data_IF_358182119734
#
_entry.id   IF_358182119734
#
_cell.length_a   1.000
_cell.length_b   1.000
_cell.length_c   1.000
_cell.angle_alpha   90.00
_cell.angle_beta   90.00
_cell.angle_gamma   90.00
#
_symmetry.space_group_name_H-M   'P 1'
#
loop_
_entity.id
_entity.type
_entity.pdbx_description
1 polymer ?
#
# COMPACT_ATOMS: atom_id res chain seq x y z
N UNK A 1 -19.84 10.57 33.08
CA UNK A 1 -18.86 9.72 33.03
C UNK A 1 -18.90 8.95 31.56
N UNK A 2 -18.64 9.73 30.83
CA UNK A 2 -18.91 9.19 29.42
C UNK A 2 -17.58 8.94 28.53
N UNK A 3 -16.66 7.97 29.00
CA UNK A 3 -15.75 7.88 28.07
C UNK A 3 -16.40 7.13 26.37
N UNK A 4 -16.46 8.23 25.87
CA UNK A 4 -16.58 7.79 24.53
C UNK A 4 -15.31 7.39 23.66
N UNK A 5 -14.62 6.38 23.21
CA UNK A 5 -13.71 6.00 22.37
C UNK A 5 -13.42 6.84 20.91
N UNK A 6 -12.39 7.32 20.89
CA UNK A 6 -12.00 7.92 20.03
C UNK A 6 -11.92 6.89 18.57
N UNK A 7 -12.67 7.25 17.36
CA UNK A 7 -12.22 5.93 16.15
C UNK A 7 -11.05 7.14 15.70
N UNK A 8 -9.97 6.16 15.44
CA UNK A 8 -8.42 6.67 14.45
C UNK A 8 -8.42 6.93 12.78
N UNK A 9 -10.14 6.89 12.55
CA UNK A 9 -10.60 6.98 11.34
C UNK A 9 -11.82 7.44 11.21
N UNK A 10 -11.74 9.20 11.52
CA UNK A 10 -13.12 9.73 10.79
C UNK A 10 -12.69 9.62 9.66
N UNK A 11 -13.65 9.06 8.58
CA UNK A 11 -13.33 9.17 7.17
C UNK A 11 -13.53 10.64 7.34
N UNK A 12 -13.42 11.49 6.13
CA UNK A 12 -13.47 12.86 5.88
C UNK A 12 -15.09 12.68 5.34
N UNK A 13 -16.02 12.52 5.89
CA UNK A 13 -17.18 13.01 5.61
C UNK A 13 -16.85 14.44 5.49
N UNK A 14 -16.71 15.56 4.18
CA UNK A 14 -17.31 16.30 3.62
C UNK A 14 -18.99 16.42 4.42
N UNK A 15 -19.28 17.52 5.39
CA UNK A 15 -19.93 17.56 6.40
C UNK A 15 -21.58 17.32 6.06
N UNK A 16 -21.85 16.53 5.10
CA UNK A 16 -23.30 16.38 4.17
C UNK A 16 -23.56 14.63 4.46
N UNK A 17 -22.91 13.66 5.34
CA UNK A 17 -22.90 12.22 5.51
C UNK A 17 -24.25 11.93 6.32
N UNK A 18 -24.68 12.81 6.92
CA UNK A 18 -26.08 12.76 7.64
C UNK A 18 -27.11 13.98 7.66
N UNK A 19 -25.84 15.23 7.28
CA UNK A 19 -26.51 16.54 6.85
C UNK A 19 -27.31 16.60 5.50
N UNK A 20 -27.90 15.72 5.43
CA UNK A 20 -29.37 16.24 4.39
C UNK A 20 -30.15 16.70 5.67
N UNK A 21 -30.65 18.16 5.29
CA UNK A 21 -31.68 18.28 6.32
C UNK A 21 -33.11 17.75 6.32
N UNK A 22 -33.39 16.61 5.32
CA UNK A 22 -34.36 16.08 5.12
C UNK A 22 -34.37 14.59 6.30
N UNK A 23 -33.30 13.95 6.59
CA UNK A 23 -33.31 12.73 7.71
C UNK A 23 -32.64 12.95 8.89
N UNK A 24 -31.51 13.98 8.90
CA UNK A 24 -30.83 14.01 10.43
C UNK A 24 -31.74 14.64 11.01
N UNK A 25 -32.82 15.62 11.08
CA UNK A 25 -33.97 16.43 11.36
C UNK A 25 -35.12 16.04 11.58
N UNK A 26 -35.73 14.46 11.34
CA UNK A 26 -36.76 13.88 11.32
C UNK A 26 -36.44 13.39 12.67
N UNK A 27 -37.71 13.17 13.37
CA UNK A 27 -38.15 12.39 14.55
C UNK A 27 -38.29 10.81 13.94
N UNK A 28 -38.13 10.16 14.80
CA UNK A 28 -37.41 8.80 15.06
C UNK A 28 -38.56 8.57 14.61
N UNK A 29 -39.59 8.40 14.94
CA UNK A 29 -41.46 8.07 14.46
C UNK A 29 -41.58 8.41 13.27
N UNK A 30 -41.46 9.24 12.39
CA UNK A 30 -41.27 9.76 11.06
C UNK A 30 -40.40 9.25 10.30
N UNK A 31 -39.60 8.60 10.29
CA UNK A 31 -38.76 7.98 9.87
C UNK A 31 -39.14 6.57 8.73
N UNK A 32 -39.87 7.12 7.59
CA UNK A 32 -40.03 5.56 6.60
C UNK A 32 -39.29 5.30 6.09
N UNK A 33 -39.51 4.25 5.60
CA UNK A 33 -38.66 3.44 4.42
C UNK A 33 -38.61 4.51 3.31
N UNK A 34 -40.13 4.96 2.81
CA UNK A 34 -39.47 5.84 1.67
C UNK A 34 -38.37 7.49 1.31
N UNK A 35 -38.75 7.50 2.98
CA UNK A 35 -37.33 8.41 3.27
C UNK A 35 -36.48 8.00 2.56
N UNK A 36 -36.16 6.90 3.84
CA UNK A 36 -34.79 6.23 3.55
C UNK A 36 -34.17 5.52 2.27
N UNK A 37 -35.23 4.93 1.42
CA UNK A 37 -35.12 5.08 -0.16
C UNK A 37 -34.82 6.27 -0.86
N UNK A 38 -35.51 7.22 -0.46
CA UNK A 38 -35.24 8.58 -1.21
C UNK A 38 -33.87 9.35 -1.13
N UNK A 39 -33.32 9.13 0.07
CA UNK A 39 -32.26 9.85 0.46
C UNK A 39 -31.01 8.67 0.04
N UNK A 40 -31.20 7.66 0.16
CA UNK A 40 -30.02 6.35 -0.02
C UNK A 40 -29.95 6.59 -1.49
N UNK A 41 -30.96 7.03 -2.22
CA UNK A 41 -30.79 7.38 -3.91
C UNK A 41 -30.13 8.72 -4.17
N UNK A 42 -30.30 10.10 -3.67
CA UNK A 42 -30.14 11.01 -3.46
C UNK A 42 -28.37 11.02 -2.85
N UNK A 43 -27.87 10.50 -2.05
CA UNK A 43 -26.78 10.41 -1.39
C UNK A 43 -25.61 9.22 -1.84
N UNK A 44 -26.12 8.55 -3.18
CA UNK A 44 -25.65 7.76 -3.53
C UNK A 44 -25.44 8.39 -4.79
N UNK A 45 -26.08 9.31 -5.57
CA UNK A 45 -26.08 10.20 -6.60
C UNK A 45 -24.49 10.86 -6.23
N UNK A 46 -24.90 11.66 -4.82
CA UNK A 46 -23.84 12.64 -4.36
C UNK A 46 -22.64 12.60 -4.17
N UNK A 47 -22.59 11.36 -3.52
CA UNK A 47 -21.11 10.86 -2.50
C UNK A 47 -20.77 9.43 -3.56
N UNK A 48 -21.53 8.67 -3.70
CA UNK A 48 -20.85 7.77 -4.47
C UNK A 48 -21.01 6.45 -3.69
N UNK A 49 -20.77 5.21 -4.00
CA UNK A 49 -21.32 4.15 -3.56
C UNK A 49 -21.09 3.99 -1.96
N UNK A 50 -19.56 4.02 -2.31
CA UNK A 50 -18.99 3.33 -0.70
C UNK A 50 -19.47 4.21 0.15
N UNK A 51 -19.30 5.88 0.01
CA UNK A 51 -19.69 6.64 1.14
C UNK A 51 -21.21 6.79 1.69
N UNK A 52 -22.01 6.60 0.83
CA UNK A 52 -23.56 5.86 0.81
C UNK A 52 -23.51 4.70 1.78
N UNK A 53 -23.06 3.84 1.44
CA UNK A 53 -22.96 2.27 2.05
C UNK A 53 -22.48 2.52 3.58
N UNK A 54 -21.61 3.21 4.07
CA UNK A 54 -20.99 3.76 5.30
C UNK A 54 -22.56 4.37 5.88
N UNK A 55 -22.79 5.76 5.17
CA UNK A 55 -23.81 6.28 6.31
C UNK A 55 -24.72 5.28 6.03
N UNK A 56 -25.26 4.40 5.06
CA UNK A 56 -26.57 3.39 5.60
C UNK A 56 -26.12 2.43 6.40
N UNK A 57 -25.14 2.09 6.12
CA UNK A 57 -24.74 1.44 8.05
C UNK A 57 -24.51 1.44 9.32
N UNK A 58 -24.20 2.89 9.17
CA UNK A 58 -24.59 3.51 10.26
C UNK A 58 -26.34 3.95 11.09
N UNK A 59 -27.06 4.40 9.73
CA UNK A 59 -28.24 4.57 9.74
C UNK A 59 -29.00 3.64 10.56
N UNK A 60 -28.75 2.37 9.75
CA UNK A 60 -29.30 1.11 10.10
C UNK A 60 -28.67 0.81 11.66
N UNK A 61 -27.79 0.80 12.00
CA UNK A 61 -27.07 0.57 13.38
C UNK A 61 -27.86 1.29 14.45
N UNK A 62 -28.04 2.81 13.87
CA UNK A 62 -29.12 3.72 14.89
C UNK A 62 -30.21 3.47 15.40
N UNK A 63 -30.97 2.96 14.30
CA UNK A 63 -32.32 2.50 14.15
C UNK A 63 -32.82 1.16 15.09
N UNK A 64 -31.84 0.51 14.84
CA UNK A 64 -31.36 -0.80 15.36
C UNK A 64 -31.61 -0.71 16.93
N UNK A 65 -30.72 0.68 17.22
CA UNK A 65 -30.09 0.47 18.80
C UNK A 65 -31.91 1.17 19.48
N UNK A 66 -32.37 2.12 18.19
CA UNK A 66 -33.79 2.74 19.12
C UNK A 66 -34.93 1.44 19.12
N UNK A 67 -34.54 0.30 18.10
CA UNK A 67 -35.50 -0.65 18.19
C UNK A 67 -35.18 -1.86 19.44
N UNK A 68 -34.10 -1.97 20.06
CA UNK A 68 -33.53 -2.65 20.84
C UNK A 68 -34.13 -1.85 22.12
N UNK A 69 -33.88 -0.52 22.41
CA UNK A 69 -34.35 0.54 23.13
C UNK A 69 -35.70 0.72 23.35
N UNK A 70 -36.42 -0.16 22.45
CA UNK A 70 -38.12 -0.44 22.49
C UNK A 70 -38.80 1.37 22.00
N UNK A 71 -38.07 2.14 21.34
CA UNK A 71 -38.23 3.33 21.03
C UNK A 71 -39.02 3.28 19.83
N UNK A 72 -38.43 2.13 19.21
CA UNK A 72 -39.18 1.84 17.38
C UNK A 72 -39.67 0.74 17.19
N UNK A 73 -40.69 -0.09 17.08
CA UNK A 73 -40.92 -1.30 16.64
C UNK A 73 -40.84 -1.83 15.84
N UNK A 74 -40.07 -1.71 14.58
CA UNK A 74 -39.33 -1.85 13.97
C UNK A 74 -38.26 -0.86 13.26
N UNK A 75 -37.22 -1.48 12.29
CA UNK A 75 -36.21 -0.31 11.74
C UNK A 75 -36.33 -0.11 10.27
N UNK A 76 -36.77 1.24 9.54
CA UNK A 76 -36.72 1.69 8.38
C UNK A 76 -35.86 1.23 7.41
N UNK A 77 -35.13 1.03 7.82
CA UNK A 77 -33.64 0.29 6.69
C UNK A 77 -34.34 -0.81 6.19
N UNK A 78 -35.07 -0.58 5.26
CA UNK A 78 -35.19 -2.40 4.33
C UNK A 78 -34.82 -2.25 2.89
N UNK A 79 -33.85 -1.81 2.58
CA UNK A 79 -32.64 -1.96 1.42
C UNK A 79 -31.64 -3.03 2.15
N UNK A 80 -32.31 -4.41 1.06
CA UNK A 80 -31.39 -5.53 1.11
C UNK A 80 -29.36 -4.46 0.61
N UNK A 81 -28.60 -5.01 1.44
CA UNK A 81 -27.44 -4.70 1.06
C UNK A 81 -26.69 -3.81 0.94
N UNK A 82 -27.87 -2.41 1.32
CA UNK A 82 -27.32 -1.16 0.99
C UNK A 82 -25.94 -0.76 1.78
N UNK A 83 -25.98 -1.80 3.14
CA UNK A 83 -25.06 -1.26 4.21
C UNK A 83 -23.82 -2.24 3.93
N UNK A 84 -24.02 -3.31 3.02
CA UNK A 84 -22.44 -4.20 3.10
C UNK A 84 -21.45 -3.88 1.88
N UNK A 85 -20.77 -3.93 2.03
CA UNK A 85 -19.30 -3.92 1.39
C UNK A 85 -19.44 -4.70 0.39
N UNK A 86 -19.42 -4.90 -0.57
CA UNK A 86 -19.30 -5.11 -2.18
C UNK A 86 -18.16 -4.56 -2.89
N UNK A 87 -17.17 -5.56 -3.06
CA UNK A 87 -15.64 -4.92 -3.65
C UNK A 87 -15.49 -6.13 -4.24
N UNK A 88 -15.03 -6.20 -5.50
CA UNK A 88 -14.45 -6.84 -6.58
C UNK A 88 -13.25 -7.42 -6.05
N UNK A 89 -12.62 -8.53 -6.04
CA UNK A 89 -11.74 -9.24 -5.44
C UNK A 89 -10.63 -8.68 -6.10
N UNK A 90 -9.26 -8.11 -5.33
CA UNK A 90 -8.56 -7.11 -5.70
C UNK A 90 -7.11 -8.36 -6.33
N UNK A 91 -6.99 -8.26 -7.41
CA UNK A 91 -5.96 -9.02 -7.88
C UNK A 91 -4.39 -9.02 -7.23
N UNK A 92 -3.98 -10.33 -7.31
CA UNK A 92 -2.67 -10.29 -6.09
C UNK A 92 -1.53 -10.08 -6.91
N UNK A 93 -0.47 -9.31 -6.72
CA UNK A 93 0.65 -8.95 -7.11
C UNK A 93 1.52 -9.89 -7.08
N UNK A 94 2.19 -10.81 -8.04
CA UNK A 94 3.41 -12.08 -8.34
C UNK A 94 4.60 -10.86 -7.77
N UNK A 95 5.65 -11.74 -7.88
CA UNK A 95 7.08 -11.25 -7.57
C UNK A 95 7.82 -10.38 -8.95
N UNK A 96 7.13 -11.13 -9.77
CA UNK A 96 7.92 -10.49 -11.21
C UNK A 96 7.27 -8.96 -11.14
N UNK A 97 5.81 -8.81 -11.14
CA UNK A 97 5.57 -7.45 -10.71
C UNK A 97 6.12 -6.22 -9.68
N UNK A 98 6.49 -7.17 -9.08
CA UNK A 98 7.23 -6.11 -7.28
C UNK A 98 8.38 -6.10 -8.03
N UNK A 99 9.09 -7.10 -8.63
CA UNK A 99 10.39 -6.92 -8.89
C UNK A 99 10.52 -5.45 -10.17
N UNK A 100 9.75 -5.32 -11.13
CA UNK A 100 9.67 -4.71 -12.07
C UNK A 100 9.01 -3.38 -11.54
N UNK A 101 8.39 -3.15 -10.63
CA UNK A 101 8.01 -2.16 -10.19
C UNK A 101 9.17 -1.30 -9.26
N UNK A 102 9.59 -2.21 -8.18
CA UNK A 102 10.69 -1.83 -7.49
C UNK A 102 12.10 -1.02 -8.54
N UNK A 103 12.21 -1.83 -9.55
CA UNK A 103 13.04 -1.03 -11.06
C UNK A 103 12.75 0.17 -11.13
N UNK A 104 11.48 0.37 -11.35
CA UNK A 104 11.41 1.25 -11.93
C UNK A 104 11.15 2.51 -11.17
N UNK A 105 11.34 2.42 -9.87
CA UNK A 105 10.87 3.42 -8.58
C UNK A 105 12.41 4.37 -8.76
N UNK A 106 11.88 5.52 -8.16
CA UNK A 106 13.83 6.21 -7.78
C UNK A 106 14.23 5.60 -7.10
N UNK A 107 15.83 5.73 -6.82
CA UNK A 107 16.56 4.65 -6.41
C UNK A 107 16.45 4.98 -4.59
N UNK A 108 16.08 6.31 -4.83
CA UNK A 108 16.20 6.53 -2.98
C UNK A 108 14.49 5.64 -2.05
N UNK A 109 13.42 5.54 -3.36
CA UNK A 109 12.17 4.57 -2.89
C UNK A 109 12.43 3.03 -3.44
N UNK A 110 13.15 2.99 -3.79
CA UNK A 110 13.09 1.34 -4.34
C UNK A 110 12.97 0.12 -3.16
N UNK A 111 13.94 0.81 -2.34
CA UNK A 111 13.45 -0.67 -1.03
C UNK A 111 12.29 -0.04 -0.35
N UNK A 112 11.60 0.93 -0.88
CA UNK A 112 10.27 0.31 0.10
C UNK A 112 9.35 -0.53 -1.02
N UNK A 113 9.00 -0.47 -1.66
CA UNK A 113 7.91 -1.83 -2.53
C UNK A 113 8.84 -3.27 -2.43
N UNK A 114 10.20 -3.46 -2.11
CA UNK A 114 10.47 -4.62 -1.76
C UNK A 114 10.11 -4.71 0.17
N UNK A 115 10.56 -3.78 0.82
CA UNK A 115 9.62 -3.97 2.16
C UNK A 115 8.60 -4.23 2.23
N UNK A 116 7.79 -3.25 1.12
CA UNK A 116 5.94 -3.58 1.37
C UNK A 116 5.69 -4.95 1.26
N UNK A 117 6.30 -5.47 0.46
CA UNK A 117 6.13 -6.89 -0.56
C UNK A 117 5.79 -8.22 0.43
N UNK A 118 7.90 -7.94 1.24
CA UNK A 118 8.18 -8.80 2.35
C UNK A 118 7.85 -8.70 4.01
N UNK A 119 7.92 -7.95 4.12
CA UNK A 119 7.22 -6.99 5.48
C UNK A 119 6.20 -7.12 5.63
N UNK A 120 5.09 -6.72 4.74
CA UNK A 120 3.80 -6.96 4.77
C UNK A 120 3.11 -5.56 5.71
N UNK A 121 4.18 -4.40 5.78
CA UNK A 121 4.03 -3.35 6.19
C UNK A 121 3.16 -2.53 5.83
N UNK A 122 2.13 -1.43 6.70
CA UNK A 122 0.67 -0.88 5.76
C UNK A 122 1.59 0.57 5.70
N UNK A 123 0.95 1.44 4.59
CA UNK A 123 1.76 2.24 3.72
C UNK A 123 2.34 3.25 4.92
N UNK A 124 1.71 3.80 5.77
CA UNK A 124 2.00 4.67 6.70
C UNK A 124 3.10 4.21 8.10
N UNK A 125 3.30 2.95 7.92
CA UNK A 125 4.12 2.52 9.15
C UNK A 125 5.57 2.27 7.90
N UNK A 126 5.39 2.25 6.63
CA UNK A 126 6.78 2.35 6.11
C UNK A 126 7.46 3.92 5.75
N UNK A 127 6.86 4.90 5.93
CA UNK A 127 6.87 6.20 5.37
C UNK A 127 7.13 6.99 6.77
N UNK A 128 6.87 6.12 7.72
CA UNK A 128 7.61 6.52 9.84
C UNK A 128 8.80 5.81 10.13
N UNK A 129 9.20 4.31 9.44
CA UNK A 129 10.32 3.65 9.19
C UNK A 129 11.71 4.94 9.75
N UNK A 130 12.52 4.31 10.52
CA UNK A 130 13.51 5.08 10.77
C UNK A 130 14.75 4.04 10.56
N UNK A 131 16.28 4.82 10.25
CA UNK A 131 16.85 3.50 10.23
C UNK A 131 17.28 2.90 11.48
N UNK A 132 16.63 3.69 12.64
CA UNK A 132 17.04 3.13 13.79
C UNK A 132 16.69 1.60 14.44
N UNK A 133 15.19 1.84 13.43
CA UNK A 133 14.21 0.57 13.30
C UNK A 133 14.67 -0.74 12.92
N UNK A 134 15.70 -0.79 12.37
CA UNK A 134 15.87 -1.74 11.15
C UNK A 134 17.25 -2.29 12.76
N UNK A 135 17.38 -3.25 12.80
CA UNK A 135 18.57 -4.57 13.24
C UNK A 135 18.35 -5.26 11.61
N UNK A 136 20.10 -5.48 11.21
CA UNK A 136 20.47 -5.80 10.27
C UNK A 136 21.09 -6.87 10.90
N UNK A 137 21.46 -7.53 11.92
CA UNK A 137 22.35 -8.72 12.58
C UNK A 137 21.32 -9.38 12.85
N UNK A 138 20.06 -9.24 13.27
CA UNK A 138 18.90 -9.99 14.15
C UNK A 138 18.05 -9.97 12.68
N UNK A 139 18.34 -9.74 11.07
CA UNK A 139 17.32 -9.36 10.14
C UNK A 139 15.75 -8.89 10.56
N UNK A 140 15.41 -8.02 11.49
CA UNK A 140 14.35 -7.30 11.93
C UNK A 140 13.85 -5.41 11.54
N UNK A 141 12.67 -5.54 11.47
CA UNK A 141 12.23 -4.08 11.55
C UNK A 141 11.42 -4.11 12.42
N UNK A 142 11.33 -3.18 13.29
CA UNK A 142 10.77 -2.83 14.76
C UNK A 142 9.55 -1.38 14.33
N UNK A 143 8.12 -2.14 14.17
CA UNK A 143 7.19 -0.87 13.98
C UNK A 143 6.85 -0.21 15.26
N UNK A 144 7.38 0.76 15.05
CA UNK A 144 6.91 1.95 16.20
C UNK A 144 5.94 3.49 16.06
N UNK A 145 5.91 3.49 14.57
CA UNK A 145 5.41 4.98 14.36
C UNK A 145 4.33 4.76 12.52
N UNK A 146 3.46 5.60 12.82
CA UNK A 146 2.83 5.56 11.25
C UNK A 146 2.16 7.08 10.79
N UNK A 147 2.81 6.92 9.89
CA UNK A 147 2.28 7.88 8.92
C UNK A 147 0.59 8.55 8.66
N UNK A 148 -0.03 9.43 9.35
CA UNK A 148 -1.24 9.81 8.84
C UNK A 148 -1.92 10.68 7.85
N UNK A 149 -2.85 11.10 7.18
CA UNK A 149 -2.79 11.81 6.16
C UNK A 149 -3.74 12.75 6.93
N UNK A 150 -4.01 13.83 7.40
CA UNK A 150 -4.99 14.70 7.70
C UNK A 150 -5.65 16.07 7.35
N UNK A 151 -6.42 16.48 7.32
CA UNK A 151 -7.11 18.14 6.62
C UNK A 151 -5.61 18.71 6.51
N UNK A 152 -4.59 18.88 7.72
CA UNK A 152 -3.69 19.45 7.50
C UNK A 152 -1.96 19.34 7.24
N UNK A 153 -2.12 18.17 6.68
CA UNK A 153 -1.37 17.35 6.03
C UNK A 153 -1.19 15.85 6.82
N UNK A 154 0.28 15.54 6.32
CA UNK A 154 0.58 14.16 7.10
C UNK A 154 1.30 14.31 8.37
N UNK A 155 0.57 13.17 9.33
CA UNK A 155 1.23 13.82 10.80
C UNK A 155 1.44 12.03 11.06
N UNK A 156 2.54 12.30 11.79
CA UNK A 156 3.41 11.06 12.64
C UNK A 156 2.92 10.05 13.84
N UNK A 157 2.12 9.38 13.63
CA UNK A 157 1.42 9.41 14.99
C UNK A 157 1.52 8.05 15.71
N UNK A 158 1.71 7.48 16.76
CA UNK A 158 1.65 5.72 17.10
C UNK A 158 0.99 5.23 16.31
N UNK A 159 1.09 3.60 15.67
CA UNK A 159 0.49 2.95 15.88
C UNK A 159 -0.87 2.80 16.53
N UNK A 160 -2.10 2.14 16.02
CA UNK A 160 -3.19 1.84 16.67
C UNK A 160 -2.36 0.94 17.86
N UNK A 161 -3.40 1.45 19.16
CA UNK A 161 -3.19 0.69 20.29
C UNK A 161 -2.66 -0.60 20.02
N UNK A 162 -1.51 -1.55 20.86
CA UNK A 162 -1.39 -2.91 21.06
C UNK A 162 -0.74 -3.14 19.65
N UNK A 163 -0.57 -2.38 18.01
CA UNK A 163 -0.15 -2.87 16.96
C UNK A 163 1.30 -2.86 16.90
N UNK A 164 2.28 -2.50 17.61
CA UNK A 164 3.73 -1.70 18.08
C UNK A 164 4.26 -3.44 17.97
N UNK A 165 5.00 -4.10 16.92
CA UNK A 165 5.66 -4.80 16.56
C UNK A 165 6.95 -4.90 15.96
N UNK A 166 7.81 -6.42 16.33
CA UNK A 166 8.66 -6.62 15.39
C UNK A 166 8.70 -7.30 14.23
N UNK A 167 9.17 -7.17 13.28
CA UNK A 167 8.69 -7.89 11.98
C UNK A 167 10.45 -8.77 11.48
N UNK A 168 10.52 -10.10 11.61
CA UNK A 168 11.47 -10.93 11.08
C UNK A 168 11.31 -10.74 9.72
N UNK A 169 12.64 -10.22 8.88
CA UNK A 169 12.24 -9.97 7.25
C UNK A 169 13.15 -11.76 6.79
N UNK A 170 12.23 -12.64 5.53
CA UNK A 170 13.02 -13.33 4.97
C UNK A 170 14.30 -12.94 4.38
N UNK A 171 15.47 -14.03 4.31
CA UNK A 171 16.79 -13.52 4.03
C UNK A 171 16.87 -12.47 2.48
N UNK A 172 15.91 -12.49 1.61
CA UNK A 172 15.83 -11.52 0.96
C UNK A 172 15.48 -10.44 0.93
N UNK A 173 14.98 -10.10 1.83
CA UNK A 173 14.06 -9.09 2.43
C UNK A 173 15.70 -8.09 3.16
N UNK A 174 15.97 -9.35 3.91
CA UNK A 174 17.50 -8.57 4.61
C UNK A 174 18.61 -8.05 4.04
N UNK A 175 18.41 -9.04 2.32
CA UNK A 175 19.42 -8.19 1.16
C UNK A 175 18.66 -7.51 0.53
N UNK A 176 17.76 -6.98 0.19
CA UNK A 176 17.32 -5.89 -0.39
C UNK A 176 17.21 -4.90 0.43
N UNK A 177 17.11 -4.36 1.94
CA UNK A 177 17.24 -4.04 2.74
C UNK A 177 18.77 -3.07 2.44
N UNK A 178 19.96 -4.27 2.87
CA UNK A 178 21.02 -3.65 2.91
C UNK A 178 21.22 -3.32 1.28
N UNK A 179 20.84 -3.50 0.12
CA UNK A 179 21.01 -2.92 -0.90
C UNK A 179 20.69 -1.30 -0.73
N UNK A 180 19.29 -1.14 -0.22
CA UNK A 180 18.39 0.08 -0.14
C UNK A 180 19.40 0.72 1.03
N UNK A 181 20.04 0.09 1.84
CA UNK A 181 21.13 1.55 2.79
C UNK A 181 22.18 1.26 2.32
N UNK A 182 23.16 0.81 1.46
CA UNK A 182 24.38 1.31 0.36
C UNK A 182 24.41 2.38 -0.40
N UNK A 183 22.89 2.83 -0.91
CA UNK A 183 22.60 3.90 -2.06
C UNK A 183 22.64 4.76 -1.37
N UNK A 184 22.51 4.62 0.01
CA UNK A 184 22.00 6.29 0.96
C UNK A 184 23.48 7.08 1.17
N UNK A 185 23.32 8.24 1.40
CA UNK A 185 24.32 8.64 2.62
C UNK A 185 23.92 8.39 3.93
N UNK A 186 25.46 8.22 4.50
CA UNK A 186 25.32 8.54 5.73
C UNK A 186 24.16 9.20 6.75
N UNK A 187 23.69 8.47 7.60
CA UNK A 187 22.40 9.71 8.50
C UNK A 187 22.23 8.88 9.91
N UNK A 188 21.70 9.59 10.49
CA UNK A 188 21.34 9.34 12.25
C UNK A 188 20.53 8.03 12.42
N UNK A 189 20.25 7.28 13.03
CA UNK A 189 19.37 6.26 13.59
C UNK A 189 17.67 7.17 13.53
N UNK A 190 17.93 8.32 13.76
CA UNK A 190 16.54 9.39 13.62
C UNK A 190 15.78 9.26 12.34
N UNK A 191 16.88 9.04 11.29
CA UNK A 191 16.63 9.61 9.81
C UNK A 191 15.15 8.56 9.55
N UNK A 192 14.07 9.56 8.44
CA UNK A 192 13.68 8.37 7.82
C UNK A 192 14.50 7.22 6.79
N UNK A 193 14.23 6.26 6.63
CA UNK A 193 14.55 4.83 5.91
C UNK A 193 14.02 5.18 4.04
N UNK A 194 12.66 5.81 4.54
CA UNK A 194 12.43 6.55 2.91
C UNK A 194 12.06 7.90 3.03
N UNK A 195 12.57 8.70 2.20
CA UNK A 195 12.79 10.20 1.72
C UNK A 195 12.28 10.36 0.06
N UNK A 196 12.02 11.35 0.02
CA UNK A 196 12.06 12.48 -1.09
C UNK A 196 13.58 12.75 -1.28
N UNK A 197 13.80 12.96 -2.69
CA UNK A 197 15.20 13.51 -3.23
C UNK A 197 15.91 14.98 -1.95
N UNK A 198 14.48 15.97 -1.88
CA UNK A 198 14.34 16.87 -0.67
C UNK A 198 13.97 16.51 0.68
N UNK A 199 14.79 14.78 1.07
CA UNK A 199 14.79 14.87 2.41
C UNK A 199 13.22 15.07 3.18
N UNK A 200 12.21 15.45 2.51
CA UNK A 200 10.93 15.79 2.90
C UNK A 200 10.57 14.17 3.32
N UNK A 201 9.26 14.15 3.88
CA UNK A 201 8.80 12.45 3.75
C UNK A 201 8.08 12.72 2.64
N UNK A 202 7.62 11.04 2.05
CA UNK A 202 6.70 10.59 1.26
C UNK A 202 5.49 10.68 1.75
N UNK A 203 4.66 11.57 0.88
CA UNK A 203 3.02 11.63 1.63
C UNK A 203 2.75 10.36 0.90
N UNK A 204 2.03 9.97 2.11
CA UNK A 204 0.79 8.88 1.84
C UNK A 204 0.06 9.57 0.82
N UNK A 205 0.08 9.27 -0.60
CA UNK A 205 -1.25 9.97 -1.83
C UNK A 205 -2.59 8.75 -1.33
N UNK A 206 -3.38 9.55 -0.95
CA UNK A 206 -4.86 9.43 -1.16
C UNK A 206 -4.87 8.37 -2.84
N UNK A 207 -5.50 7.28 -3.01
CA UNK A 207 -5.39 7.17 -4.11
C UNK A 207 -6.40 7.42 -4.81
N UNK A 208 -6.02 8.53 -6.07
CA UNK A 208 -6.36 8.64 -7.03
C UNK A 208 -7.16 7.64 -7.59
N UNK A 209 -8.81 8.08 -7.67
CA UNK A 209 -9.42 6.96 -8.15
C UNK A 209 -8.70 7.09 -9.89
N UNK A 210 -7.70 6.11 -10.23
CA UNK A 210 -7.46 5.49 -11.27
C UNK A 210 -9.04 5.09 -12.00
N UNK A 211 -9.39 6.17 -12.36
CA UNK A 211 -10.71 5.61 -13.78
C UNK A 211 -9.61 4.77 -14.18
N UNK A 212 -10.27 3.36 -14.56
CA UNK A 212 -9.49 2.49 -15.32
C UNK A 212 -9.19 3.11 -16.96
N UNK A 213 -8.02 3.40 -16.76
CA UNK A 213 -8.21 4.06 -18.55
C UNK A 213 -7.42 2.73 -18.96
N UNK A 214 -8.54 2.44 -20.05
CA UNK A 214 -8.30 0.82 -21.17
C UNK A 214 -7.05 1.27 -22.25
N UNK A 215 -6.04 0.18 -22.45
CA UNK A 215 -5.02 0.14 -22.63
C UNK A 215 -4.92 1.08 -23.86
N UNK A 216 -6.33 0.98 -24.60
CA UNK A 216 -6.26 1.62 -25.81
C UNK A 216 -6.20 3.42 -25.88
N UNK A 217 -6.17 3.89 -24.74
CA UNK A 217 -6.00 5.39 -24.87
C UNK A 217 -4.89 5.74 -24.60
N UNK A 218 -3.03 4.80 -24.27
CA UNK A 218 -1.91 5.71 -23.88
C UNK A 218 -1.32 6.41 -25.65
N UNK A 219 -1.50 7.64 -25.30
CA UNK A 219 -0.57 7.94 -26.61
C UNK A 219 0.59 7.77 -26.89
N UNK A 220 0.40 7.20 -28.45
CA UNK A 220 1.04 6.69 -29.07
C UNK A 220 2.82 6.94 -28.99
N UNK A 221 3.70 6.63 -28.23
CA UNK A 221 5.19 7.01 -28.63
C UNK A 221 5.05 7.34 -30.32
N UNK A 222 5.68 8.07 -30.87
CA UNK A 222 5.87 8.08 -32.18
C UNK A 222 7.20 7.75 -32.18
N UNK A 223 7.46 6.87 -33.08
CA UNK A 223 8.84 6.11 -33.15
C UNK A 223 9.42 7.18 -33.75
N UNK A 224 10.79 7.38 -33.25
CA UNK A 224 12.03 8.44 -33.53
C UNK A 224 12.17 7.63 -35.29
N UNK A 225 12.47 9.03 -35.86
CA UNK A 225 12.61 8.11 -37.23
C UNK A 225 14.35 8.30 -37.12
N UNK A 226 14.98 7.20 -37.57
CA UNK A 226 16.53 7.17 -37.32
C UNK A 226 16.78 5.43 -37.24
N UNK A 227 17.33 4.64 -38.21
CA UNK A 227 17.74 4.74 -39.82
C UNK A 227 17.87 3.46 -40.19
N UNK A 228 17.08 3.02 -41.51
CA UNK A 228 16.88 2.02 -42.25
C UNK A 228 18.02 2.41 -43.22
N UNK A 229 18.98 1.57 -43.57
CA UNK A 229 19.43 1.23 -44.53
C UNK A 229 20.76 0.41 -44.60
N UNK A 230 19.88 -0.70 -44.69
CA UNK A 230 21.10 -1.87 -45.67
C UNK A 230 20.30 -3.13 -45.78
N UNK A 231 20.09 -3.03 -47.36
CA UNK A 231 19.00 -4.16 -47.81
C UNK A 231 20.43 -5.62 -48.12
N UNK A 232 19.24 -6.91 -48.35
CA UNK A 232 20.42 -7.81 -48.41
C UNK A 232 20.72 -8.47 -49.19
N UNK A 233 21.49 -9.07 -49.34
CA UNK A 233 22.58 -10.27 -50.45
C UNK A 233 22.38 -12.05 -49.90
N UNK A 234 22.35 -12.70 -50.60
CA UNK A 234 22.23 -14.40 -50.91
C UNK A 234 23.21 -14.76 -50.16
N UNK A 235 23.10 -16.04 -50.23
CA UNK A 235 24.40 -16.87 -49.43
C UNK A 235 25.20 -18.10 -50.80
N UNK A 236 26.24 -18.57 -50.21
CA UNK A 236 26.52 -19.70 -50.70
C UNK A 236 28.06 -20.08 -49.82
N UNK A 237 27.81 -21.17 -50.53
CA UNK A 237 29.12 -22.54 -49.93
C UNK A 237 30.36 -22.17 -48.67
N UNK A 238 30.35 -22.81 -47.44
CA UNK A 238 30.84 -24.18 -47.69
C UNK A 238 32.38 -24.48 -47.24
N UNK A 239 32.41 -25.49 -46.47
CA UNK A 239 33.65 -25.88 -45.92
C UNK A 239 35.02 -25.18 -45.00
N UNK A 240 35.37 -26.23 -43.99
CA UNK A 240 36.50 -26.44 -43.49
C UNK A 240 36.74 -26.19 -41.47
N UNK A 241 36.22 -27.10 -40.70
CA UNK A 241 36.75 -27.63 -39.62
C UNK A 241 38.24 -28.41 -40.01
N UNK A 242 39.60 -28.24 -39.46
CA UNK A 242 39.30 -28.40 -37.67
C UNK A 242 40.39 -27.82 -36.47
N UNK A 243 40.26 -27.96 -35.51
CA UNK A 243 41.06 -27.93 -34.44
C UNK A 243 41.97 -26.77 -33.45
N UNK A 244 41.51 -27.24 -32.37
CA UNK A 244 42.95 -26.86 -31.39
C UNK A 244 42.14 -26.78 -30.59
N UNK A 245 42.03 -27.78 -29.16
CA UNK A 245 42.65 -27.43 -27.59
C UNK A 245 42.20 -27.13 -26.58
N UNK A 246 41.62 -28.25 -25.98
CA UNK A 246 41.35 -28.12 -24.55
C UNK A 246 42.48 -27.53 -23.59
N UNK A 247 41.69 -26.48 -22.34
CA UNK A 247 42.65 -26.71 -21.53
C UNK A 247 41.30 -25.94 -20.05
N UNK A 248 40.55 -27.09 -19.32
CA UNK A 248 39.98 -26.99 -18.35
C UNK A 248 41.22 -26.10 -17.26
N UNK A 249 40.03 -25.17 -16.73
CA UNK A 249 40.25 -24.67 -15.32
C UNK A 249 39.92 -25.31 -14.23
N UNK A 250 40.99 -25.99 -13.81
CA UNK A 250 40.96 -26.20 -12.73
C UNK A 250 40.42 -24.95 -11.27
N UNK A 251 39.50 -25.61 -10.16
CA UNK A 251 38.83 -24.95 -9.38
C UNK A 251 40.02 -24.65 -8.50
N UNK A 252 40.03 -23.33 -7.85
CA UNK A 252 40.89 -23.18 -6.26
C UNK A 252 40.49 -23.59 -4.94
N UNK A 253 41.32 -24.18 -4.39
CA UNK A 253 41.12 -24.67 -3.02
C UNK A 253 41.29 -23.86 -2.38
N UNK A 254 40.24 -23.52 -0.90
CA UNK A 254 40.35 -22.85 0.07
C UNK A 254 41.05 -23.70 1.19
N UNK A 255 41.74 -23.66 2.09
CA UNK A 255 42.27 -24.62 3.04
C UNK A 255 41.38 -23.93 4.49
N UNK A 256 40.34 -25.16 4.87
CA UNK A 256 39.41 -24.96 6.25
C UNK A 256 40.92 -25.08 7.27
N UNK A 257 40.79 -24.50 8.26
CA UNK A 257 41.48 -24.16 9.40
C UNK A 257 40.73 -24.58 10.73
N UNK A 258 40.29 -24.94 11.14
CA UNK A 258 40.03 -25.17 12.74
C UNK A 258 41.20 -25.95 13.20
N UNK A 259 42.07 -24.37 14.27
CA UNK A 259 42.61 -25.60 15.35
C UNK A 259 43.33 -24.63 16.17
N UNK A 260 42.90 -24.64 17.52
CA UNK A 260 43.10 -24.07 18.92
C UNK A 260 44.14 -24.10 19.42
N UNK A 261 44.78 -23.14 20.29
CA UNK A 261 44.46 -23.06 21.43
C UNK A 261 44.10 -21.81 22.60
N UNK A 262 43.09 -22.72 23.53
CA UNK A 262 43.21 -22.17 24.68
C UNK A 262 44.43 -21.66 25.70
N UNK A 263 45.10 -20.36 25.65
CA UNK A 263 45.09 -20.04 27.46
C UNK A 263 45.61 -18.29 27.38
N UNK A 264 45.36 -17.97 28.15
CA UNK A 264 46.03 -16.34 28.56
C UNK A 264 44.78 -15.90 29.61
#
# INVERSE_FOLDING_TARGET
MALWLRPHARPEHDGRGLGDPALGSLPLDRTTPAAVRRWHAETSAATGPTATRQAYALLHAVLATAVADDALPWTPCRITGAGQARSDERPLLDLDHVQRLSANMPENLRGLVDLAFRAHLRLGELLALRIGDIDMDNGTVTVQRQVVETDAGPVESPPKVGSQRVIHLPPQGVSALAGHLKTRSPALPTARLFARRNGSPPRPSRPRRLEHVPASSQPGRRPSARSAACGPHPGGAERGDPGRGHAARRPLVVPRGDDLPARG
#
